data_IF_614038352431
#
_entry.id   IF_614038352431
#
_cell.length_a   1.000
_cell.length_b   1.000
_cell.length_c   1.000
_cell.angle_alpha   90.00
_cell.angle_beta   90.00
_cell.angle_gamma   90.00
#
_symmetry.space_group_name_H-M   'P 1'
#
loop_
_entity.id
_entity.type
_entity.pdbx_description
1 polymer ?
#
# COMPACT_ATOMS: atom_id res chain seq x y z
N UNK A 1 9.59 -22.34 -0.38
CA UNK A 1 9.01 -21.28 -0.72
C UNK A 1 8.34 -20.46 -0.24
N UNK A 2 8.19 -19.23 0.27
CA UNK A 2 7.02 -18.22 0.65
C UNK A 2 6.03 -18.18 -0.47
N UNK A 3 6.53 -18.71 -1.78
CA UNK A 3 5.52 -18.74 -2.86
C UNK A 3 4.13 -19.99 -2.38
N UNK A 4 4.49 -20.69 -1.14
CA UNK A 4 2.97 -21.27 -1.00
C UNK A 4 2.19 -21.13 0.03
N UNK A 5 2.67 -20.05 1.05
CA UNK A 5 1.75 -19.26 1.70
C UNK A 5 1.61 -17.86 0.98
N UNK A 6 1.65 -17.58 0.39
CA UNK A 6 1.37 -16.21 -0.37
C UNK A 6 0.30 -16.81 -1.72
N UNK A 7 0.67 -18.26 -2.36
CA UNK A 7 -0.27 -18.24 -3.38
C UNK A 7 -1.80 -19.04 -2.59
N UNK A 8 -1.50 -19.19 -1.02
CA UNK A 8 -2.85 -20.21 -0.80
C UNK A 8 -3.78 -18.86 -0.51
N UNK A 9 -3.45 -17.35 -0.28
CA UNK A 9 -4.50 -16.19 -0.25
C UNK A 9 -5.00 -16.13 -1.79
N UNK A 10 -4.07 -16.02 -2.53
CA UNK A 10 -4.17 -15.28 -4.10
C UNK A 10 -5.20 -16.10 -4.71
N UNK A 11 -6.64 -15.49 -5.23
CA UNK A 11 -7.68 -16.32 -6.37
C UNK A 11 -6.74 -16.37 -7.27
N UNK A 12 -6.74 -17.67 -8.44
CA UNK A 12 -6.18 -18.06 -9.48
C UNK A 12 -5.73 -16.89 -10.61
N UNK A 13 -4.87 -17.00 -10.91
CA UNK A 13 -4.60 -15.72 -11.64
C UNK A 13 -5.35 -16.00 -13.45
N UNK A 14 -5.84 -17.29 -13.51
CA UNK A 14 -6.66 -17.73 -14.96
C UNK A 14 -7.93 -17.41 -14.34
N UNK A 15 -8.20 -17.22 -13.56
CA UNK A 15 -10.01 -17.16 -13.25
C UNK A 15 -10.18 -15.78 -12.96
N UNK A 16 -8.98 -14.48 -12.90
CA UNK A 16 -9.36 -13.68 -12.87
C UNK A 16 -9.31 -12.59 -14.42
N UNK A 17 -8.71 -13.35 -15.62
CA UNK A 17 -8.57 -13.48 -16.32
C UNK A 17 -10.02 -13.80 -17.63
N UNK A 18 -10.70 -14.39 -17.49
CA UNK A 18 -12.29 -14.34 -17.68
C UNK A 18 -12.86 -13.70 -17.01
N UNK A 19 -12.82 -12.94 -16.16
CA UNK A 19 -13.85 -12.18 -15.94
C UNK A 19 -14.27 -10.86 -17.01
N UNK A 20 -15.38 -10.56 -17.86
CA UNK A 20 -15.61 -9.62 -18.80
C UNK A 20 -15.22 -8.44 -18.14
N UNK A 21 -15.48 -7.57 -16.48
CA UNK A 21 -14.88 -6.25 -16.56
C UNK A 21 -13.47 -6.07 -16.33
N UNK A 22 -12.45 -7.33 -16.57
CA UNK A 22 -10.95 -6.76 -16.36
C UNK A 22 -10.68 -7.11 -18.32
N UNK A 23 -11.53 -7.22 -19.18
CA UNK A 23 -11.08 -7.22 -20.31
C UNK A 23 -10.17 -6.22 -20.80
N UNK A 24 -10.42 -4.92 -20.25
CA UNK A 24 -9.96 -3.92 -20.26
C UNK A 24 -8.45 -3.21 -20.03
N UNK A 25 -7.71 -4.31 -19.40
CA UNK A 25 -6.52 -4.73 -19.16
C UNK A 25 -5.92 -5.47 -19.72
N UNK A 26 -6.73 -5.53 -21.39
CA UNK A 26 -6.25 -7.27 -21.97
C UNK A 26 -4.40 -6.89 -22.38
N UNK A 27 -3.77 -6.12 -23.12
CA UNK A 27 -2.53 -6.12 -22.76
C UNK A 27 -1.65 -5.62 -22.00
N UNK A 28 -2.05 -5.41 -20.35
CA UNK A 28 -1.34 -5.41 -18.94
C UNK A 28 -1.52 -6.80 -18.47
N UNK A 29 -2.48 -7.64 -18.91
CA UNK A 29 -2.89 -9.27 -18.38
C UNK A 29 -1.59 -9.89 -19.21
N UNK A 30 -0.66 -8.99 -19.96
CA UNK A 30 0.68 -9.91 -20.61
C UNK A 30 2.00 -10.20 -19.94
N UNK A 31 1.81 -8.62 -18.58
CA UNK A 31 3.55 -8.22 -17.96
C UNK A 31 3.14 -9.72 -16.87
N UNK A 32 4.39 -10.31 -17.07
CA UNK A 32 4.50 -12.06 -16.13
C UNK A 32 4.65 -11.00 -14.45
N UNK A 33 5.45 -10.31 -14.36
CA UNK A 33 5.20 -9.31 -13.16
C UNK A 33 4.35 -8.75 -13.07
N UNK A 34 2.88 -8.29 -13.16
CA UNK A 34 1.84 -7.90 -12.30
C UNK A 34 0.94 -9.23 -11.92
N UNK A 35 1.36 -10.16 -12.05
CA UNK A 35 0.13 -11.36 -11.52
C UNK A 35 1.46 -12.17 -11.13
N UNK A 36 2.71 -12.77 -11.40
CA UNK A 36 3.45 -13.61 -10.70
C UNK A 36 4.13 -12.67 -9.55
N UNK A 37 4.10 -14.16 -8.96
CA UNK A 37 5.18 -13.51 -7.55
C UNK A 37 7.35 -13.62 -7.55
N UNK A 38 7.44 -12.19 -7.87
CA UNK A 38 8.87 -12.04 -7.98
C UNK A 38 9.65 -11.25 -6.63
N UNK A 39 10.37 -11.56 -5.91
CA UNK A 39 11.11 -10.70 -5.24
C UNK A 39 10.67 -8.96 -4.85
N UNK A 40 11.55 -8.85 -6.47
CA UNK A 40 11.61 -7.25 -7.22
C UNK A 40 9.85 -7.20 -7.38
N UNK A 41 9.24 -7.78 -7.79
CA UNK A 41 7.42 -7.52 -7.98
C UNK A 41 6.63 -7.01 -6.77
N UNK A 42 6.90 -8.14 -5.82
CA UNK A 42 6.45 -8.33 -4.63
C UNK A 42 6.46 -6.96 -3.44
N UNK A 43 8.46 -6.66 -3.87
CA UNK A 43 8.62 -5.57 -3.01
C UNK A 43 8.01 -3.96 -3.11
N UNK A 44 7.97 -4.18 -4.68
CA UNK A 44 7.60 -2.47 -5.41
C UNK A 44 5.79 -2.77 -4.68
N UNK A 45 5.28 -3.75 -4.81
CA UNK A 45 3.86 -3.87 -4.50
C UNK A 45 3.52 -3.04 -3.33
N UNK A 46 4.62 -3.70 -2.51
CA UNK A 46 4.50 -3.23 -0.71
C UNK A 46 4.71 -1.81 -0.71
N UNK A 47 5.63 -1.41 -1.50
CA UNK A 47 5.56 -0.14 -1.44
C UNK A 47 4.30 0.94 -1.90
N UNK A 48 4.09 0.58 -3.37
CA UNK A 48 2.93 0.74 -4.29
C UNK A 48 1.77 0.92 -3.14
N UNK A 49 1.57 -0.24 -3.01
CA UNK A 49 -0.06 -0.58 -1.79
C UNK A 49 0.16 0.29 -0.48
N UNK A 50 1.19 0.30 0.24
CA UNK A 50 0.84 1.47 1.30
C UNK A 50 0.70 3.00 1.09
N UNK A 51 1.85 3.24 0.18
CA UNK A 51 1.89 4.74 -0.74
C UNK A 51 0.33 5.04 -0.72
N UNK A 52 -0.32 4.18 -1.70
CA UNK A 52 -1.69 4.40 -2.19
C UNK A 52 -3.11 3.81 -1.07
N UNK A 53 -2.74 3.43 -0.08
CA UNK A 53 -3.50 3.19 1.54
C UNK A 53 -3.60 4.45 2.07
N UNK A 54 -2.34 5.06 2.36
CA UNK A 54 -1.71 6.64 2.78
C UNK A 54 -2.46 7.62 2.14
N UNK A 55 -3.08 7.15 1.07
CA UNK A 55 -3.33 9.05 -0.20
C UNK A 55 -4.96 8.98 0.65
N UNK A 56 -5.37 9.64 0.81
CA UNK A 56 -7.02 10.17 1.41
C UNK A 56 -7.42 10.56 0.20
N UNK A 57 -7.97 9.78 -0.87
CA UNK A 57 -8.84 9.47 -1.86
C UNK A 57 -9.55 8.29 -2.24
N UNK A 58 -11.05 8.77 -2.93
CA UNK A 58 -12.16 7.90 -3.22
C UNK A 58 -11.44 7.39 -4.34
N UNK A 59 -11.71 6.09 -4.27
CA UNK A 59 -10.93 5.06 -5.35
C UNK A 59 -9.35 5.12 -5.29
N UNK A 60 -9.37 5.10 -4.12
CA UNK A 60 -7.63 4.82 -3.94
C UNK A 60 -6.99 2.89 -4.42
N UNK A 61 -7.82 2.29 -4.60
CA UNK A 61 -7.58 1.01 -5.02
C UNK A 61 -7.23 1.36 -6.84
N UNK A 62 -8.18 2.55 -7.63
CA UNK A 62 -7.89 2.62 -9.08
C UNK A 62 -6.25 3.49 -8.94
N UNK A 63 -5.70 4.07 -7.89
CA UNK A 63 -4.69 4.53 -7.88
C UNK A 63 -3.69 3.75 -7.41
N UNK A 64 -3.67 2.63 -6.83
CA UNK A 64 -2.75 1.21 -6.41
C UNK A 64 -2.76 0.77 -8.15
N UNK A 65 -4.00 0.57 -8.78
CA UNK A 65 -3.70 -0.14 -9.77
C UNK A 65 -3.21 0.41 -10.92
N UNK A 66 -2.89 1.25 -10.90
CA UNK A 66 -2.15 2.71 -11.82
C UNK A 66 -0.86 2.39 -11.77
N UNK A 67 -0.80 2.76 -10.46
CA UNK A 67 0.90 2.76 -9.90
C UNK A 67 1.43 1.51 -10.12
N UNK A 68 1.17 0.54 -10.01
CA UNK A 68 1.36 -1.34 -10.01
C UNK A 68 1.75 -1.35 -11.60
N UNK A 69 1.03 -0.75 -12.42
CA UNK A 69 0.61 -0.79 -14.00
C UNK A 69 2.21 -0.14 -14.07
N UNK A 70 2.53 1.28 -13.68
CA UNK A 70 3.75 1.80 -14.17
C UNK A 70 4.68 1.36 -13.63
N UNK A 71 4.71 0.75 -12.29
CA UNK A 71 6.47 0.16 -11.67
C UNK A 71 6.35 -1.00 -12.20
N UNK A 72 5.73 -2.23 -12.81
CA UNK A 72 5.39 -2.84 -13.15
C UNK A 72 5.27 -4.02 -11.88
N UNK A 73 4.91 -3.82 -10.67
CA UNK A 73 4.26 -4.42 -9.57
C UNK A 73 3.34 -5.62 -9.36
N UNK A 74 3.38 -6.34 -8.93
CA UNK A 74 2.50 -7.26 -8.55
C UNK A 74 1.04 -6.54 -8.16
N UNK A 75 0.07 -6.56 -8.93
CA UNK A 75 -1.55 -5.92 -8.98
C UNK A 75 -2.03 -6.12 -7.70
N UNK A 76 -2.77 -7.50 -7.63
CA UNK A 76 -3.27 -8.10 -6.86
C UNK A 76 -2.70 -7.68 -5.63
N UNK A 77 -1.51 -7.94 -5.06
CA UNK A 77 -0.98 -7.26 -3.78
C UNK A 77 -0.78 -5.71 -3.56
N UNK A 78 -0.58 -5.01 -4.89
CA UNK A 78 -1.16 -3.74 -4.69
C UNK A 78 -2.27 -2.50 -4.27
N UNK A 79 -3.06 -3.59 -5.03
CA UNK A 79 -4.47 -3.33 -4.62
C UNK A 79 -4.88 -3.41 -3.16
N UNK A 80 -4.83 -5.05 -2.87
CA UNK A 80 -4.86 -5.63 -1.32
C UNK A 80 -4.69 -5.16 -0.54
N UNK A 81 -3.14 -4.22 -0.61
CA UNK A 81 -3.02 -3.44 0.47
C UNK A 81 -3.53 -2.26 0.94
N UNK A 82 -4.44 -1.84 0.07
CA UNK A 82 -5.32 -0.46 0.04
C UNK A 82 -6.28 -0.87 1.37
N UNK A 83 -6.47 -1.73 1.34
CA UNK A 83 -7.58 -1.92 2.51
C UNK A 83 -6.76 -2.38 3.83
N UNK A 84 -5.42 -1.80 3.97
CA UNK A 84 -4.82 -1.75 4.97
C UNK A 84 -5.58 -0.03 5.78
N UNK A 85 -6.44 0.84 4.86
CA UNK A 85 -6.66 1.88 5.91
C UNK A 85 -8.65 1.33 5.51
N UNK A 86 -8.91 0.33 5.95
CA UNK A 86 -10.31 0.13 6.61
C UNK A 86 -10.87 1.21 7.45
N UNK A 87 -12.12 1.30 7.74
CA UNK A 87 -12.88 1.98 8.27
C UNK A 87 -12.66 2.28 10.53
N UNK A 88 -12.04 0.92 10.70
CA UNK A 88 -12.16 0.84 11.94
C UNK A 88 -9.79 1.43 11.80
N UNK A 89 -9.23 1.32 11.01
CA UNK A 89 -7.67 1.81 11.22
C UNK A 89 -7.33 2.92 10.19
N UNK A 90 -8.79 3.46 9.65
CA UNK A 90 -8.66 4.70 8.89
C UNK A 90 -8.85 5.98 9.81
N UNK A 91 -9.66 6.08 11.25
CA UNK A 91 -9.13 7.26 12.37
C UNK A 91 -7.87 7.41 12.78
N UNK A 92 -7.24 6.60 13.14
CA UNK A 92 -5.81 6.78 13.70
C UNK A 92 -5.15 7.01 12.69
N UNK A 93 -5.04 6.30 11.61
CA UNK A 93 -3.99 6.63 10.10
C UNK A 93 -3.98 8.26 10.29
N UNK A 94 -5.67 8.71 10.40
CA UNK A 94 -5.15 9.83 9.23
C UNK A 94 -5.37 10.87 10.25
N UNK A 95 -5.38 11.07 12.04
CA UNK A 95 -5.10 11.78 12.94
C UNK A 95 -2.98 11.60 12.95
N UNK A 96 -2.53 10.68 12.65
CA UNK A 96 -1.07 10.96 12.25
C UNK A 96 -0.75 11.23 11.26
N UNK A 97 -1.43 11.03 10.11
CA UNK A 97 -0.76 12.06 9.02
C UNK A 97 -1.25 13.15 9.19
N UNK A 98 -2.08 13.58 9.78
CA UNK A 98 -2.80 15.30 9.98
C UNK A 98 -1.31 16.19 11.16
N UNK A 99 -1.31 15.06 11.90
CA UNK A 99 -0.73 15.67 13.37
C UNK A 99 0.51 15.79 12.44
N UNK A 100 1.47 14.89 11.77
CA UNK A 100 2.89 14.74 11.58
C UNK A 100 2.66 15.81 9.82
N UNK A 101 1.69 16.33 9.43
CA UNK A 101 1.71 17.30 8.32
C UNK A 101 1.65 19.10 9.06
N UNK A 102 0.48 18.47 9.79
CA UNK A 102 0.29 19.91 10.66
C UNK A 102 2.19 20.45 11.14
N UNK A 103 2.63 19.51 12.03
CA UNK A 103 3.99 19.69 12.65
C UNK A 103 5.23 19.93 11.29
N UNK A 104 4.87 19.65 9.81
CA UNK A 104 6.31 20.11 9.17
C UNK A 104 5.63 21.35 8.77
N UNK A 105 4.37 21.39 8.48
CA UNK A 105 3.80 22.98 8.04
C UNK A 105 3.44 23.80 9.61
N UNK A 106 4.54 23.67 10.61
CA UNK A 106 4.99 24.38 11.61
C UNK A 106 3.02 25.32 11.86
N UNK A 107 1.98 24.67 11.92
CA UNK A 107 0.43 25.31 11.77
C UNK A 107 0.48 24.56 13.46
N UNK A 108 -0.43 24.87 14.44
CA UNK A 108 -0.57 24.32 15.73
C UNK A 108 -2.20 23.06 15.42
N UNK A 109 -1.84 21.95 15.22
CA UNK A 109 -2.74 21.15 15.59
C UNK A 109 -3.86 20.85 16.07
N UNK A 110 -4.95 21.39 15.53
CA UNK A 110 -6.07 22.10 15.98
C UNK A 110 -6.65 20.61 16.99
N UNK A 111 -6.98 20.52 18.12
CA UNK A 111 -8.11 19.72 18.69
C UNK A 111 -9.44 19.58 18.21
N UNK A 112 -10.07 18.53 18.06
CA UNK A 112 -11.64 18.26 17.69
C UNK A 112 -12.31 19.76 18.63
N UNK A 113 -13.33 20.18 18.44
CA UNK A 113 -13.93 20.74 18.99
C UNK A 113 -15.02 20.25 19.78
N UNK A 114 -15.68 20.16 21.10
CA UNK A 114 -16.76 19.65 21.68
C UNK A 114 -17.88 19.85 21.23
N UNK A 115 -18.32 20.42 19.79
CA UNK A 115 -19.25 20.98 19.10
C UNK A 115 -18.97 20.59 17.79
N UNK A 116 -19.77 19.56 16.95
CA UNK A 116 -19.58 19.43 15.96
C UNK A 116 -20.31 19.87 14.73
N UNK A 117 -20.26 21.52 14.50
CA UNK A 117 -21.26 22.31 13.82
C UNK A 117 -21.04 22.31 12.15
N UNK A 118 -21.93 21.99 11.56
CA UNK A 118 -21.77 22.46 9.71
C UNK A 118 -20.52 23.58 9.71
N UNK A 119 -21.02 24.86 10.17
CA UNK A 119 -20.25 25.79 9.82
C UNK A 119 -18.43 25.29 10.25
N UNK A 120 -18.05 25.04 11.76
CA UNK A 120 -17.18 24.38 11.98
C UNK A 120 -16.25 23.92 10.98
N UNK A 121 -17.45 22.28 10.56
CA UNK A 121 -17.22 21.34 9.34
C UNK A 121 -16.44 22.40 8.16
N UNK A 122 -17.42 23.48 7.28
CA UNK A 122 -16.64 23.93 6.63
C UNK A 122 -15.76 25.10 6.33
N UNK A 123 -15.37 25.55 7.65
CA UNK A 123 -14.73 26.71 7.73
C UNK A 123 -13.41 25.45 8.12
N UNK A 124 -12.94 24.07 8.76
CA UNK A 124 -11.79 23.53 9.35
C UNK A 124 -11.57 22.79 7.88
N UNK A 125 -12.67 22.15 7.07
CA UNK A 125 -12.22 21.90 5.89
C UNK A 125 -11.07 22.21 4.77
N UNK A 126 -11.09 23.84 4.39
CA UNK A 126 -10.18 24.37 3.94
C UNK A 126 -8.98 24.61 4.31
N UNK A 127 -9.19 24.46 5.82
CA UNK A 127 -7.92 24.37 6.39
C UNK A 127 -6.95 23.32 6.88
N UNK A 128 -7.71 22.39 7.12
CA UNK A 128 -6.99 21.18 7.26
C UNK A 128 -6.95 20.36 6.57
N UNK A 129 -6.87 20.18 5.02
CA UNK A 129 -6.86 19.25 3.96
C UNK A 129 -5.36 19.41 3.36
N UNK A 130 -4.68 20.52 3.61
CA UNK A 130 -3.11 20.90 3.27
C UNK A 130 -2.10 20.12 4.35
N UNK A 131 -1.96 20.39 5.13
CA UNK A 131 -1.53 19.36 6.84
C UNK A 131 -1.49 17.98 6.14
N UNK A 132 -3.15 17.79 6.26
CA UNK A 132 -3.27 16.13 6.05
C UNK A 132 -2.66 15.80 4.64
N UNK A 133 -3.00 16.05 3.80
CA UNK A 133 -2.55 15.41 2.72
C UNK A 133 -0.87 15.76 2.44
N UNK A 134 -0.32 16.70 2.75
CA UNK A 134 1.21 16.57 3.00
C UNK A 134 1.68 15.49 3.98
N UNK A 135 1.05 15.15 4.69
CA UNK A 135 1.04 14.39 6.02
C UNK A 135 0.94 12.89 5.62
N UNK A 136 -0.15 12.77 4.52
CA UNK A 136 -0.41 11.41 4.10
C UNK A 136 0.22 11.22 2.92
N UNK A 137 1.01 12.12 2.33
CA UNK A 137 2.30 12.30 0.87
C UNK A 137 3.18 11.26 2.00
N UNK A 138 3.77 12.18 2.57
CA UNK A 138 5.23 11.96 3.77
C UNK A 138 5.08 10.89 4.18
N UNK A 139 3.95 10.47 5.06
CA UNK A 139 3.97 8.65 5.73
C UNK A 139 3.92 7.69 4.67
N UNK A 140 3.27 8.13 3.25
CA UNK A 140 3.10 6.92 2.77
C UNK A 140 4.67 6.90 1.82
N UNK A 141 5.14 7.90 1.65
CA UNK A 141 6.64 7.78 0.89
C UNK A 141 7.49 7.14 1.88
N UNK A 142 7.39 7.51 3.18
CA UNK A 142 8.19 7.10 4.09
C UNK A 142 7.77 5.66 4.46
N UNK A 143 6.72 5.22 4.69
CA UNK A 143 6.23 4.30 4.86
C UNK A 143 6.61 2.91 4.02
N UNK A 144 5.99 3.29 2.17
CA UNK A 144 6.71 2.93 1.57
C UNK A 144 7.43 2.24 1.58
N UNK A 145 8.67 3.27 1.27
CA UNK A 145 9.81 3.18 1.09
C UNK A 145 10.72 1.94 1.89
N UNK A 146 10.08 1.92 3.19
CA UNK A 146 10.23 1.26 4.52
C UNK A 146 9.89 -0.24 4.13
N UNK A 147 8.59 -0.33 3.62
CA UNK A 147 8.00 -1.70 3.20
C UNK A 147 8.73 -2.16 2.21
N UNK A 148 9.44 -1.42 1.45
CA UNK A 148 10.17 -2.27 0.07
C UNK A 148 11.29 -2.70 0.77
N UNK A 149 12.03 -1.59 1.22
CA UNK A 149 13.69 -2.38 2.32
C UNK A 149 13.41 -3.62 2.98
N UNK A 150 12.18 -3.83 3.51
CA UNK A 150 11.81 -5.02 4.66
C UNK A 150 11.45 -5.70 4.13
N UNK A 151 10.75 -5.82 2.59
CA UNK A 151 10.78 -6.91 2.10
C UNK A 151 11.48 -7.48 1.24
N UNK A 152 12.47 -6.76 1.06
CA UNK A 152 14.00 -7.56 0.38
C UNK A 152 15.02 -7.59 1.49
N UNK A 153 15.08 -7.05 2.20
CA UNK A 153 15.72 -7.66 3.87
C UNK A 153 15.26 -9.28 4.29
N UNK A 154 13.90 -9.06 4.35
CA UNK A 154 13.17 -10.29 4.84
C UNK A 154 13.50 -11.80 3.96
N UNK A 155 13.20 -11.17 2.33
CA UNK A 155 13.73 -12.44 1.84
C UNK A 155 15.24 -12.55 1.39
N UNK A 156 15.96 -11.86 1.57
CA UNK A 156 17.34 -11.41 2.14
C UNK A 156 18.04 -12.77 3.29
N UNK A 157 17.17 -12.57 4.14
CA UNK A 157 17.40 -13.58 5.74
C UNK A 157 16.77 -14.63 5.16
N UNK A 158 15.73 -14.68 4.83
CA UNK A 158 14.99 -15.82 4.21
C UNK A 158 15.89 -17.21 3.34
N UNK A 159 16.59 -16.47 2.46
CA UNK A 159 17.34 -17.38 1.48
C UNK A 159 18.31 -17.68 2.67
N UNK A 160 19.24 -16.74 2.52
CA UNK A 160 20.37 -17.01 3.57
C UNK A 160 20.00 -18.53 4.88
N UNK A 161 18.98 -18.54 5.70
CA UNK A 161 18.34 -18.93 6.14
C UNK A 161 17.86 -20.53 5.55
N UNK A 162 17.36 -20.30 4.39
CA UNK A 162 17.15 -21.75 3.70
C UNK A 162 18.46 -22.31 3.14
N UNK A 163 19.59 -21.36 2.55
CA UNK A 163 20.99 -22.24 2.36
C UNK A 163 21.73 -22.93 3.58
N UNK A 164 21.49 -22.46 4.76
CA UNK A 164 22.41 -22.73 5.36
C UNK A 164 21.86 -23.95 6.23
N UNK A 165 20.05 -24.12 6.32
CA UNK A 165 19.80 -25.37 6.77
C UNK A 165 19.87 -26.28 5.34
N UNK A 166 20.44 -26.21 4.49
CA UNK A 166 20.50 -27.40 3.31
C UNK A 166 22.03 -27.89 3.56
N UNK A 167 22.78 -26.76 3.69
CA UNK A 167 24.12 -27.36 4.11
C UNK A 167 24.45 -28.39 5.39
N UNK A 168 23.35 -28.00 6.14
CA UNK A 168 23.42 -28.71 7.59
C UNK A 168 22.77 -30.37 7.16
N UNK A 169 22.41 -30.86 5.83
CA UNK A 169 21.18 -31.81 5.16
C UNK A 169 22.32 -32.56 4.83
N UNK A 170 23.22 -32.72 4.52
CA UNK A 170 24.10 -33.24 3.54
C UNK A 170 25.80 -33.27 4.51
N UNK A 171 25.69 -34.20 5.85
CA UNK A 171 26.91 -34.46 6.15
C UNK A 171 27.92 -35.03 4.93
#
# INVERSE_FOLDING_TARGET
MPRRLIKRFMPDPALIREHKSLRFLGTLLHDPNLWHLNRHSVARAMAVGIFAAFIPMPFQMLLAAFLAINVRSNMPISVGLVWLTNPITMPPVFYCTYQLGAWLMNVPARTLPDELTWEWISGQLSTVWQPFLLGSVVCGVVLGALAYCLTMLYWRWWVSHKWKARKNRHP
#
